data_IF_593877072114
#
_entry.id   IF_593877072114
#
_cell.length_a   1.000
_cell.length_b   1.000
_cell.length_c   1.000
_cell.angle_alpha   90.00
_cell.angle_beta   90.00
_cell.angle_gamma   90.00
#
_symmetry.space_group_name_H-M   'P 1'
#
loop_
_entity.id
_entity.type
_entity.pdbx_description
1 polymer ?
2 polymer ?
3 polymer ?
4 non-polymer ?
5 water ?
#
# COMPACT_ATOMS: atom_id res chain seq x y z
N UNK A 1 1.09 20.90 3.52
CA UNK A 1 1.86 20.52 2.35
C UNK A 1 1.02 19.97 1.21
N UNK A 2 1.57 19.00 0.48
CA UNK A 2 0.95 18.39 -0.69
C UNK A 2 0.12 17.21 -0.28
N UNK A 3 -1.01 17.04 -1.01
CA UNK A 3 -1.93 15.97 -0.66
C UNK A 3 -2.50 15.29 -1.90
N UNK A 4 -2.93 14.03 -1.74
CA UNK A 4 -3.52 13.30 -2.84
C UNK A 4 -4.66 12.43 -2.37
N UNK A 5 -5.55 12.11 -3.31
CA UNK A 5 -6.62 11.15 -3.09
C UNK A 5 -6.45 10.08 -4.14
N UNK A 6 -6.65 8.83 -3.73
CA UNK A 6 -6.59 7.72 -4.67
C UNK A 6 -7.62 6.70 -4.32
N UNK A 7 -8.20 6.11 -5.36
CA UNK A 7 -9.01 4.90 -5.24
C UNK A 7 -8.24 3.80 -5.91
N UNK A 8 -8.25 2.63 -5.28
CA UNK A 8 -7.60 1.44 -5.79
C UNK A 8 -8.63 0.33 -5.95
N UNK A 9 -8.79 -0.13 -7.18
CA UNK A 9 -9.71 -1.21 -7.46
C UNK A 9 -8.98 -2.47 -7.87
N UNK A 10 -9.42 -3.61 -7.34
CA UNK A 10 -8.92 -4.91 -7.74
C UNK A 10 -10.11 -5.79 -8.12
N UNK A 11 -10.12 -6.30 -9.37
CA UNK A 11 -11.16 -7.22 -9.84
C UNK A 11 -10.48 -8.50 -10.21
N UNK A 12 -10.88 -9.61 -9.58
CA UNK A 12 -10.15 -10.84 -9.76
C UNK A 12 -11.07 -11.97 -10.15
N UNK A 13 -10.82 -12.60 -11.31
CA UNK A 13 -11.67 -13.78 -11.66
C UNK A 13 -11.14 -15.03 -10.95
N UNK A 14 -11.99 -16.07 -10.83
CA UNK A 14 -11.59 -17.29 -10.10
C UNK A 14 -12.46 -18.43 -10.64
N UNK A 15 -12.17 -18.88 -11.89
CA UNK A 15 -13.01 -19.93 -12.52
C UNK A 15 -13.23 -21.12 -11.61
N UNK A 16 -14.50 -21.50 -11.51
CA UNK A 16 -14.95 -22.63 -10.69
C UNK A 16 -15.16 -22.27 -9.24
N UNK A 17 -14.91 -20.99 -8.88
CA UNK A 17 -15.05 -20.51 -7.50
C UNK A 17 -15.91 -19.26 -7.43
N UNK A 18 -16.93 -19.24 -8.30
CA UNK A 18 -17.87 -18.14 -8.33
C UNK A 18 -17.46 -17.01 -9.26
N UNK A 19 -18.21 -15.90 -9.17
CA UNK A 19 -17.99 -14.73 -10.00
C UNK A 19 -16.81 -13.91 -9.47
N UNK A 20 -16.22 -13.08 -10.34
CA UNK A 20 -15.05 -12.30 -9.91
C UNK A 20 -15.33 -11.40 -8.71
N UNK A 21 -14.34 -11.32 -7.84
CA UNK A 21 -14.41 -10.44 -6.68
C UNK A 21 -13.97 -9.03 -7.08
N UNK A 22 -14.68 -8.03 -6.58
CA UNK A 22 -14.33 -6.62 -6.78
C UNK A 22 -14.12 -6.00 -5.43
N UNK A 23 -12.95 -5.36 -5.30
CA UNK A 23 -12.49 -4.64 -4.11
C UNK A 23 -12.22 -3.21 -4.45
N UNK A 24 -12.72 -2.30 -3.62
CA UNK A 24 -12.34 -0.89 -3.82
C UNK A 24 -11.89 -0.38 -2.46
N UNK A 25 -10.75 0.35 -2.43
CA UNK A 25 -10.34 1.04 -1.23
C UNK A 25 -10.04 2.49 -1.62
N UNK A 26 -10.26 3.42 -0.69
CA UNK A 26 -9.98 4.83 -0.95
C UNK A 26 -8.99 5.34 0.06
N UNK A 27 -8.06 6.17 -0.40
CA UNK A 27 -7.04 6.78 0.43
C UNK A 27 -6.96 8.27 0.25
N UNK A 28 -6.60 8.99 1.35
CA UNK A 28 -6.12 10.36 1.32
C UNK A 28 -4.66 10.22 1.80
N UNK A 29 -3.67 10.53 0.95
CA UNK A 29 -2.26 10.29 1.28
C UNK A 29 -2.13 8.81 1.70
N UNK A 30 -1.55 8.52 2.89
CA UNK A 30 -1.34 7.17 3.41
C UNK A 30 -2.38 6.75 4.41
N UNK A 31 -3.58 7.38 4.35
CA UNK A 31 -4.67 7.03 5.24
C UNK A 31 -5.85 6.47 4.46
N UNK A 32 -6.13 5.17 4.67
CA UNK A 32 -7.30 4.57 4.06
C UNK A 32 -8.56 5.13 4.74
N UNK A 33 -9.63 5.42 3.97
CA UNK A 33 -10.83 5.94 4.65
C UNK A 33 -12.12 5.19 4.28
N UNK A 34 -12.11 4.36 3.22
CA UNK A 34 -13.29 3.58 2.81
C UNK A 34 -12.84 2.24 2.26
N UNK A 35 -13.77 1.27 2.27
CA UNK A 35 -13.60 -0.03 1.67
C UNK A 35 -14.95 -0.51 1.12
N UNK A 36 -14.89 -1.27 0.04
CA UNK A 36 -16.05 -1.98 -0.51
C UNK A 36 -15.55 -3.34 -0.92
N UNK A 37 -16.26 -4.41 -0.56
CA UNK A 37 -15.83 -5.74 -0.97
C UNK A 37 -17.05 -6.53 -1.43
N UNK A 38 -17.05 -6.94 -2.70
CA UNK A 38 -18.21 -7.70 -3.23
C UNK A 38 -18.36 -9.06 -2.53
N UNK A 39 -17.32 -9.57 -1.86
CA UNK A 39 -17.39 -10.86 -1.13
C UNK A 39 -17.90 -10.75 0.29
N UNK A 40 -18.12 -9.52 0.80
CA UNK A 40 -18.58 -9.35 2.18
C UNK A 40 -19.99 -9.95 2.34
N UNK A 41 -20.31 -10.41 3.57
CA UNK A 41 -21.63 -11.00 3.88
C UNK A 41 -22.78 -10.10 3.36
N UNK A 42 -22.65 -8.76 3.56
CA UNK A 42 -23.59 -7.74 3.07
C UNK A 42 -22.76 -6.60 2.40
N UNK A 43 -22.45 -6.72 1.07
CA UNK A 43 -21.55 -5.72 0.46
C UNK A 43 -22.08 -4.29 0.49
N UNK A 44 -21.32 -3.44 1.19
CA UNK A 44 -21.65 -2.02 1.31
C UNK A 44 -20.36 -1.25 1.55
N UNK A 45 -20.38 0.03 1.18
CA UNK A 45 -19.21 0.88 1.44
C UNK A 45 -19.12 1.10 2.93
N UNK A 46 -17.96 0.83 3.51
CA UNK A 46 -17.76 0.97 4.93
C UNK A 46 -16.68 2.00 5.26
N UNK A 47 -16.86 2.77 6.36
CA UNK A 47 -15.81 3.73 6.76
C UNK A 47 -14.59 3.04 7.34
N UNK A 48 -13.39 3.61 7.12
CA UNK A 48 -12.16 3.02 7.64
C UNK A 48 -11.26 4.07 8.34
N UNK A 49 -11.78 5.29 8.48
CA UNK A 49 -11.17 6.42 9.17
C UNK A 49 -12.30 7.16 9.92
N UNK A 50 -12.04 7.62 11.16
CA UNK A 50 -13.12 8.26 11.94
C UNK A 50 -13.68 9.53 11.32
N UNK A 51 -12.87 10.33 10.60
CA UNK A 51 -13.34 11.58 10.01
C UNK A 51 -14.31 11.39 8.83
N UNK A 52 -14.47 10.17 8.28
CA UNK A 52 -15.43 9.98 7.20
C UNK A 52 -16.81 9.58 7.77
N UNK A 53 -16.85 9.12 9.03
CA UNK A 53 -18.08 8.63 9.66
C UNK A 53 -19.23 9.65 9.66
N UNK A 54 -18.90 10.96 9.75
CA UNK A 54 -19.87 12.08 9.73
C UNK A 54 -20.59 12.22 8.38
N UNK A 55 -20.14 11.50 7.32
CA UNK A 55 -20.82 11.59 6.05
C UNK A 55 -22.20 10.94 6.19
N UNK A 56 -23.20 11.56 5.58
CA UNK A 56 -24.58 11.13 5.66
C UNK A 56 -24.94 9.87 4.89
N UNK A 57 -26.16 9.32 5.13
CA UNK A 57 -26.57 8.08 4.44
C UNK A 57 -26.55 8.21 2.92
N UNK A 58 -26.85 9.40 2.36
CA UNK A 58 -26.82 9.67 0.92
C UNK A 58 -25.38 9.44 0.37
N UNK A 59 -24.33 9.81 1.14
CA UNK A 59 -22.93 9.57 0.75
C UNK A 59 -22.66 8.05 0.64
N UNK A 60 -23.00 7.31 1.71
CA UNK A 60 -22.79 5.86 1.79
C UNK A 60 -23.58 5.14 0.72
N UNK A 61 -24.83 5.55 0.49
CA UNK A 61 -25.65 4.91 -0.56
C UNK A 61 -25.10 5.22 -1.95
N UNK A 62 -24.61 6.45 -2.18
CA UNK A 62 -24.04 6.81 -3.47
C UNK A 62 -22.77 5.96 -3.76
N UNK A 63 -21.88 5.86 -2.78
CA UNK A 63 -20.65 5.05 -2.90
C UNK A 63 -20.99 3.59 -3.22
N UNK A 64 -21.93 3.00 -2.45
CA UNK A 64 -22.34 1.62 -2.62
C UNK A 64 -22.94 1.38 -4.03
N UNK A 65 -23.75 2.32 -4.54
CA UNK A 65 -24.33 2.19 -5.89
C UNK A 65 -23.21 2.15 -6.93
N UNK A 66 -22.23 3.05 -6.82
CA UNK A 66 -21.10 3.11 -7.74
C UNK A 66 -20.32 1.80 -7.66
N UNK A 67 -19.97 1.34 -6.45
CA UNK A 67 -19.15 0.13 -6.37
C UNK A 67 -19.91 -1.15 -6.78
N UNK A 68 -21.23 -1.19 -6.56
CA UNK A 68 -22.02 -2.33 -6.99
C UNK A 68 -22.06 -2.36 -8.52
N UNK A 69 -22.19 -1.19 -9.17
CA UNK A 69 -22.21 -1.10 -10.63
C UNK A 69 -20.81 -1.48 -11.16
N UNK A 70 -19.72 -1.00 -10.49
CA UNK A 70 -18.36 -1.38 -10.92
C UNK A 70 -18.13 -2.89 -10.79
N UNK A 71 -18.71 -3.54 -9.76
CA UNK A 71 -18.58 -4.99 -9.60
C UNK A 71 -19.07 -5.68 -10.89
N UNK A 72 -20.20 -5.21 -11.43
CA UNK A 72 -20.78 -5.80 -12.65
C UNK A 72 -19.96 -5.46 -13.90
N UNK A 73 -19.58 -4.18 -14.04
CA UNK A 73 -18.79 -3.73 -15.17
C UNK A 73 -17.44 -4.48 -15.25
N UNK A 74 -16.77 -4.66 -14.10
CA UNK A 74 -15.46 -5.33 -14.08
C UNK A 74 -15.58 -6.84 -14.40
N UNK A 75 -16.72 -7.45 -14.09
CA UNK A 75 -16.95 -8.85 -14.48
C UNK A 75 -17.01 -8.96 -16.01
N UNK A 76 -17.64 -7.95 -16.66
CA UNK A 76 -17.72 -7.90 -18.13
C UNK A 76 -16.32 -7.60 -18.71
N UNK A 77 -15.59 -6.63 -18.10
CA UNK A 77 -14.25 -6.33 -18.53
C UNK A 77 -13.31 -7.53 -18.44
N UNK A 78 -13.43 -8.35 -17.37
CA UNK A 78 -12.54 -9.51 -17.22
C UNK A 78 -12.83 -10.49 -18.36
N UNK A 79 -14.12 -10.70 -18.67
CA UNK A 79 -14.51 -11.56 -19.78
C UNK A 79 -13.90 -11.05 -21.09
N UNK A 80 -13.98 -9.74 -21.31
CA UNK A 80 -13.48 -9.11 -22.55
C UNK A 80 -12.00 -9.23 -22.69
N UNK A 81 -11.24 -8.91 -21.63
CA UNK A 81 -9.80 -8.96 -21.69
C UNK A 81 -9.30 -10.41 -21.86
N UNK A 82 -10.01 -11.39 -21.27
CA UNK A 82 -9.70 -12.80 -21.47
C UNK A 82 -9.76 -13.09 -23.00
N UNK A 83 -10.83 -12.62 -23.66
CA UNK A 83 -11.01 -12.74 -25.10
C UNK A 83 -9.92 -12.01 -25.88
N UNK A 84 -9.57 -10.77 -25.46
CA UNK A 84 -8.56 -10.01 -26.21
C UNK A 84 -7.21 -10.70 -26.25
N UNK A 85 -6.87 -11.48 -25.21
CA UNK A 85 -5.59 -12.17 -25.12
C UNK A 85 -5.73 -13.66 -25.50
N UNK A 86 -6.89 -14.04 -26.03
CA UNK A 86 -7.17 -15.44 -26.45
C UNK A 86 -6.86 -16.43 -25.31
N UNK A 87 -7.16 -16.02 -24.06
CA UNK A 87 -6.86 -16.87 -22.91
C UNK A 87 -7.95 -17.89 -22.66
N UNK A 88 -7.55 -18.98 -22.05
CA UNK A 88 -8.49 -20.05 -21.72
C UNK A 88 -9.42 -19.61 -20.55
N UNK A 89 -10.60 -20.23 -20.47
CA UNK A 89 -11.55 -19.93 -19.41
C UNK A 89 -11.09 -20.53 -18.06
N UNK A 90 -9.96 -21.27 -18.00
CA UNK A 90 -9.43 -21.95 -16.80
C UNK A 90 -8.65 -21.08 -15.80
N UNK A 91 -7.89 -20.10 -16.28
CA UNK A 91 -7.03 -19.32 -15.39
C UNK A 91 -7.69 -18.11 -14.74
N UNK A 92 -7.14 -17.70 -13.59
CA UNK A 92 -7.58 -16.54 -12.81
C UNK A 92 -6.79 -15.32 -13.27
N UNK A 93 -7.50 -14.21 -13.51
CA UNK A 93 -6.87 -12.99 -14.01
C UNK A 93 -7.28 -11.84 -13.15
N UNK A 94 -6.49 -10.76 -13.21
CA UNK A 94 -6.80 -9.59 -12.38
C UNK A 94 -6.75 -8.31 -13.18
N UNK A 95 -7.76 -7.45 -13.02
CA UNK A 95 -7.70 -6.07 -13.52
C UNK A 95 -7.51 -5.19 -12.28
N UNK A 96 -6.58 -4.25 -12.34
CA UNK A 96 -6.41 -3.27 -11.26
C UNK A 96 -6.61 -1.90 -11.82
N UNK A 97 -7.14 -0.97 -11.03
CA UNK A 97 -7.22 0.42 -11.45
C UNK A 97 -6.78 1.30 -10.32
N UNK A 98 -6.06 2.37 -10.62
CA UNK A 98 -5.71 3.34 -9.55
C UNK A 98 -5.88 4.71 -10.17
N UNK A 99 -6.67 5.56 -9.49
CA UNK A 99 -6.94 6.89 -10.05
C UNK A 99 -7.11 7.89 -8.94
N UNK A 100 -6.98 9.17 -9.29
CA UNK A 100 -7.16 10.21 -8.31
C UNK A 100 -6.46 11.50 -8.65
N UNK A 101 -6.45 12.41 -7.68
CA UNK A 101 -5.96 13.75 -7.91
C UNK A 101 -4.87 14.10 -6.92
N UNK A 102 -3.90 14.92 -7.35
CA UNK A 102 -2.82 15.44 -6.51
C UNK A 102 -2.99 16.92 -6.39
N UNK A 103 -2.91 17.43 -5.18
CA UNK A 103 -2.92 18.86 -4.86
C UNK A 103 -1.51 19.31 -4.46
N UNK A 104 -1.19 20.55 -4.78
CA UNK A 104 0.06 21.18 -4.36
C UNK A 104 -0.10 21.82 -3.00
N UNK A 105 0.95 22.39 -2.36
CA UNK A 105 0.79 22.96 -1.01
C UNK A 105 -0.23 24.11 -0.89
N UNK A 106 -0.62 24.71 -2.03
CA UNK A 106 -1.61 25.78 -2.14
C UNK A 106 -3.05 25.22 -2.30
N UNK A 107 -3.18 23.89 -2.31
CA UNK A 107 -4.47 23.23 -2.47
C UNK A 107 -4.96 23.15 -3.90
N UNK A 108 -4.16 23.62 -4.89
CA UNK A 108 -4.60 23.58 -6.28
C UNK A 108 -4.20 22.25 -6.95
N UNK A 109 -5.01 21.83 -7.94
CA UNK A 109 -4.74 20.60 -8.69
C UNK A 109 -3.38 20.66 -9.38
N UNK A 110 -2.51 19.73 -9.01
CA UNK A 110 -1.21 19.55 -9.61
C UNK A 110 -1.37 18.67 -10.85
N UNK A 111 -2.04 17.50 -10.68
CA UNK A 111 -2.27 16.60 -11.80
C UNK A 111 -3.26 15.52 -11.41
N UNK A 112 -3.84 14.90 -12.42
CA UNK A 112 -4.78 13.80 -12.26
C UNK A 112 -4.17 12.51 -12.81
N UNK A 113 -4.72 11.38 -12.35
CA UNK A 113 -4.26 10.05 -12.73
C UNK A 113 -5.39 9.11 -12.94
N UNK A 114 -5.26 8.23 -13.91
CA UNK A 114 -6.16 7.12 -14.16
C UNK A 114 -5.38 6.06 -14.87
N UNK A 115 -5.07 4.97 -14.14
CA UNK A 115 -4.27 3.88 -14.72
C UNK A 115 -4.87 2.55 -14.49
N UNK A 116 -4.86 1.68 -15.49
CA UNK A 116 -5.33 0.30 -15.34
C UNK A 116 -4.23 -0.70 -15.71
N UNK A 117 -4.27 -1.90 -15.10
CA UNK A 117 -3.34 -2.98 -15.37
C UNK A 117 -4.10 -4.29 -15.54
N UNK A 118 -3.47 -5.23 -16.25
CA UNK A 118 -4.00 -6.57 -16.41
C UNK A 118 -2.93 -7.54 -16.02
N UNK A 119 -3.22 -8.43 -15.07
CA UNK A 119 -2.26 -9.38 -14.51
C UNK A 119 -0.93 -8.70 -14.10
N UNK A 120 -1.07 -7.50 -13.53
CA UNK A 120 0.03 -6.75 -12.94
C UNK A 120 0.91 -5.99 -13.90
N UNK A 121 0.49 -5.92 -15.17
CA UNK A 121 1.21 -5.19 -16.23
C UNK A 121 0.38 -4.01 -16.69
N UNK A 122 1.03 -2.85 -16.91
CA UNK A 122 0.32 -1.70 -17.44
C UNK A 122 -0.52 -2.10 -18.63
N UNK A 123 -1.75 -1.60 -18.69
CA UNK A 123 -2.69 -1.93 -19.74
C UNK A 123 -3.12 -0.66 -20.44
N UNK A 124 -3.75 0.29 -19.74
CA UNK A 124 -4.18 1.55 -20.34
C UNK A 124 -4.04 2.65 -19.30
N UNK A 125 -3.55 3.84 -19.71
CA UNK A 125 -3.43 4.94 -18.76
C UNK A 125 -3.90 6.22 -19.38
N UNK A 126 -4.62 7.04 -18.62
CA UNK A 126 -4.97 8.40 -19.01
C UNK A 126 -3.70 9.25 -18.99
N UNK A 127 -3.40 9.93 -20.13
CA UNK A 127 -2.21 10.76 -20.16
C UNK A 127 -2.39 11.98 -19.22
N UNK A 128 -1.28 12.66 -18.90
CA UNK A 128 -1.32 13.85 -18.00
C UNK A 128 -2.24 14.96 -18.51
N UNK A 129 -2.43 15.07 -19.86
CA UNK A 129 -3.36 16.03 -20.44
C UNK A 129 -4.80 15.76 -20.08
N UNK A 130 -5.13 14.54 -19.51
CA UNK A 130 -6.48 14.16 -19.12
C UNK A 130 -7.41 14.17 -20.34
N UNK A 131 -6.85 13.91 -21.52
CA UNK A 131 -7.61 13.95 -22.76
C UNK A 131 -7.30 12.77 -23.68
N UNK A 132 -6.12 12.19 -23.55
CA UNK A 132 -5.69 11.11 -24.42
C UNK A 132 -5.19 9.92 -23.61
N UNK A 133 -5.06 8.76 -24.28
CA UNK A 133 -4.67 7.50 -23.66
C UNK A 133 -3.35 6.93 -24.17
N UNK A 134 -2.66 6.15 -23.32
CA UNK A 134 -1.48 5.32 -23.64
C UNK A 134 -1.93 3.86 -23.45
N UNK A 135 -2.13 3.15 -24.57
CA UNK A 135 -2.54 1.74 -24.59
C UNK A 135 -1.27 0.88 -24.70
N UNK A 136 -1.11 -0.10 -23.81
CA UNK A 136 0.13 -0.89 -23.78
C UNK A 136 0.32 -1.81 -24.99
N UNK A 137 -0.79 -2.27 -25.62
CA UNK A 137 -0.72 -3.27 -26.71
C UNK A 137 -1.99 -3.26 -27.54
N UNK A 138 -2.10 -4.20 -28.53
CA UNK A 138 -3.28 -4.19 -29.39
C UNK A 138 -4.57 -4.56 -28.66
N UNK A 139 -4.48 -5.29 -27.50
CA UNK A 139 -5.67 -5.56 -26.70
C UNK A 139 -6.18 -4.25 -26.07
N UNK A 140 -5.25 -3.50 -25.44
CA UNK A 140 -5.58 -2.22 -24.81
C UNK A 140 -6.09 -1.16 -25.81
N UNK A 141 -5.69 -1.28 -27.10
CA UNK A 141 -6.23 -0.43 -28.18
C UNK A 141 -7.71 -0.66 -28.37
N UNK A 142 -8.21 -1.92 -28.13
CA UNK A 142 -9.66 -2.13 -28.22
C UNK A 142 -10.38 -1.36 -27.12
N UNK A 143 -9.89 -1.45 -25.86
CA UNK A 143 -10.45 -0.69 -24.75
C UNK A 143 -10.43 0.81 -25.05
N UNK A 144 -9.33 1.25 -25.63
CA UNK A 144 -9.13 2.68 -25.95
C UNK A 144 -10.23 3.18 -26.90
N UNK A 145 -10.62 2.36 -27.93
CA UNK A 145 -11.73 2.72 -28.83
C UNK A 145 -13.06 2.80 -28.08
N UNK A 146 -13.34 1.84 -27.19
CA UNK A 146 -14.59 1.83 -26.44
C UNK A 146 -14.71 3.07 -25.54
N UNK A 147 -13.59 3.44 -24.89
CA UNK A 147 -13.50 4.52 -23.94
C UNK A 147 -13.60 5.88 -24.63
N UNK A 148 -13.08 5.96 -25.83
CA UNK A 148 -13.24 7.16 -26.67
C UNK A 148 -14.71 7.33 -27.09
N UNK A 149 -15.39 6.21 -27.45
CA UNK A 149 -16.80 6.22 -27.83
C UNK A 149 -17.69 6.68 -26.68
N UNK A 150 -17.41 6.25 -25.43
CA UNK A 150 -18.18 6.62 -24.25
C UNK A 150 -17.74 7.97 -23.69
N UNK A 151 -16.72 8.59 -24.32
CA UNK A 151 -16.11 9.88 -23.92
C UNK A 151 -15.58 9.80 -22.49
N UNK A 152 -14.95 8.66 -22.14
CA UNK A 152 -14.43 8.43 -20.78
C UNK A 152 -13.42 9.52 -20.37
N UNK A 153 -12.45 9.87 -21.23
CA UNK A 153 -11.41 10.86 -20.85
C UNK A 153 -12.02 12.21 -20.43
N UNK A 154 -13.07 12.68 -21.16
CA UNK A 154 -13.76 13.93 -20.86
C UNK A 154 -14.47 13.86 -19.51
N UNK A 155 -15.15 12.71 -19.22
CA UNK A 155 -15.82 12.50 -17.96
C UNK A 155 -14.77 12.45 -16.81
N UNK A 156 -13.63 11.75 -17.03
CA UNK A 156 -12.56 11.69 -16.02
C UNK A 156 -11.95 13.06 -15.77
N UNK A 157 -11.69 13.85 -16.83
CA UNK A 157 -11.12 15.18 -16.67
C UNK A 157 -12.06 16.06 -15.80
N UNK A 158 -13.40 16.03 -16.08
CA UNK A 158 -14.37 16.79 -15.29
C UNK A 158 -14.32 16.36 -13.82
N UNK A 159 -14.19 15.04 -13.58
CA UNK A 159 -14.15 14.55 -12.21
C UNK A 159 -12.85 14.96 -11.50
N UNK A 160 -11.70 14.71 -12.15
CA UNK A 160 -10.38 14.97 -11.58
C UNK A 160 -10.15 16.43 -11.25
N UNK A 161 -10.65 17.34 -12.11
CA UNK A 161 -10.53 18.78 -11.88
C UNK A 161 -11.66 19.33 -10.99
N UNK A 162 -12.70 18.56 -10.82
CA UNK A 162 -13.90 18.94 -10.10
C UNK A 162 -14.14 18.21 -8.80
N UNK A 163 -15.07 17.22 -8.82
CA UNK A 163 -15.44 16.47 -7.62
C UNK A 163 -14.23 15.90 -6.86
N UNK A 164 -13.22 15.43 -7.59
CA UNK A 164 -12.05 14.81 -6.94
C UNK A 164 -11.37 15.80 -5.99
N UNK A 165 -11.05 17.00 -6.50
CA UNK A 165 -10.36 18.03 -5.74
C UNK A 165 -11.30 18.56 -4.62
N UNK A 166 -12.58 18.77 -4.93
CA UNK A 166 -13.54 19.29 -3.96
C UNK A 166 -13.70 18.37 -2.78
N UNK A 167 -13.88 17.07 -3.04
CA UNK A 167 -14.05 16.11 -1.95
C UNK A 167 -12.72 15.91 -1.21
N UNK A 168 -11.58 15.91 -1.94
CA UNK A 168 -10.30 15.78 -1.27
C UNK A 168 -10.12 16.96 -0.29
N UNK A 169 -10.43 18.19 -0.73
CA UNK A 169 -10.31 19.35 0.17
C UNK A 169 -11.27 19.21 1.38
N UNK A 170 -12.48 18.67 1.16
CA UNK A 170 -13.46 18.44 2.26
C UNK A 170 -12.88 17.46 3.29
N UNK A 171 -12.35 16.33 2.79
CA UNK A 171 -11.74 15.33 3.66
C UNK A 171 -10.58 15.92 4.43
N UNK A 172 -9.69 16.69 3.75
CA UNK A 172 -8.54 17.30 4.42
C UNK A 172 -8.96 18.22 5.56
N UNK A 173 -10.10 18.91 5.39
CA UNK A 173 -10.63 19.79 6.45
C UNK A 173 -11.25 18.96 7.57
N UNK A 174 -12.13 18.00 7.23
CA UNK A 174 -12.79 17.17 8.23
C UNK A 174 -11.81 16.33 9.05
N UNK A 175 -10.72 15.91 8.41
CA UNK A 175 -9.68 15.12 9.05
C UNK A 175 -8.39 15.87 9.32
N UNK A 176 -8.44 17.22 9.42
CA UNK A 176 -7.26 18.07 9.51
C UNK A 176 -6.34 17.74 10.67
N UNK A 177 -6.89 17.27 11.79
CA UNK A 177 -6.05 16.97 12.96
C UNK A 177 -5.10 15.79 12.74
N UNK A 178 -5.42 14.89 11.79
CA UNK A 178 -4.54 13.76 11.47
C UNK A 178 -3.97 13.91 10.04
N UNK A 179 -4.82 14.18 9.08
CA UNK A 179 -4.36 14.28 7.67
C UNK A 179 -3.39 15.42 7.41
N UNK A 180 -3.52 16.51 8.18
CA UNK A 180 -2.65 17.67 7.99
C UNK A 180 -1.62 17.77 9.14
N UNK A 181 -1.40 16.64 9.83
CA UNK A 181 -0.42 16.55 10.89
C UNK A 181 0.69 15.59 10.47
N UNK A 182 1.93 16.10 10.34
CA UNK A 182 3.08 15.27 10.02
C UNK A 182 3.75 14.89 11.33
N UNK A 183 3.85 13.59 11.60
CA UNK A 183 4.48 13.07 12.81
C UNK A 183 5.91 12.72 12.46
N UNK A 184 6.87 13.40 13.10
CA UNK A 184 8.26 13.13 12.76
C UNK A 184 8.74 11.76 13.20
N UNK A 185 9.76 11.20 12.53
CA UNK A 185 10.30 9.93 13.01
C UNK A 185 11.06 10.07 14.34
N UNK A 186 10.90 9.07 15.19
CA UNK A 186 11.68 8.85 16.40
C UNK A 186 12.87 8.04 15.91
N UNK A 187 14.09 8.53 16.13
CA UNK A 187 15.25 7.87 15.56
C UNK A 187 16.27 7.40 16.59
N UNK A 188 17.03 6.35 16.22
CA UNK A 188 18.14 5.84 17.03
C UNK A 188 19.03 4.96 16.16
N UNK A 189 20.28 4.78 16.60
CA UNK A 189 21.27 3.96 15.94
C UNK A 189 21.65 2.83 16.87
N UNK A 190 21.56 1.60 16.37
CA UNK A 190 21.98 0.42 17.10
C UNK A 190 23.28 -0.13 16.51
N UNK A 191 24.04 -0.81 17.35
CA UNK A 191 25.33 -1.38 16.99
C UNK A 191 25.35 -2.85 17.39
N UNK A 192 25.69 -3.73 16.45
CA UNK A 192 25.77 -5.17 16.72
C UNK A 192 26.99 -5.79 16.06
N UNK A 193 27.98 -6.31 16.81
CA UNK A 193 29.13 -6.95 16.14
C UNK A 193 28.69 -8.16 15.30
N UNK A 194 29.20 -8.27 14.07
CA UNK A 194 28.90 -9.42 13.19
C UNK A 194 30.10 -10.36 13.21
N UNK A 195 31.21 -9.87 13.79
CA UNK A 195 32.49 -10.54 13.92
C UNK A 195 33.43 -9.69 14.77
N UNK A 196 34.70 -10.10 14.84
CA UNK A 196 35.72 -9.35 15.58
C UNK A 196 36.19 -8.11 14.80
N UNK A 197 36.07 -8.12 13.46
CA UNK A 197 36.56 -7.02 12.60
C UNK A 197 35.40 -6.15 12.04
N UNK A 198 34.15 -6.60 12.16
CA UNK A 198 33.03 -5.82 11.60
C UNK A 198 31.81 -5.76 12.51
N UNK A 199 31.00 -4.69 12.36
CA UNK A 199 29.80 -4.47 13.16
C UNK A 199 28.69 -3.90 12.30
N UNK A 200 27.44 -4.18 12.66
CA UNK A 200 26.31 -3.59 11.97
C UNK A 200 25.87 -2.34 12.67
N UNK A 201 25.72 -1.27 11.89
CA UNK A 201 25.10 -0.05 12.38
C UNK A 201 23.68 0.01 11.78
N UNK A 202 22.65 0.09 12.62
CA UNK A 202 21.28 0.15 12.08
C UNK A 202 20.62 1.43 12.49
N UNK A 203 20.19 2.20 11.51
CA UNK A 203 19.54 3.47 11.76
C UNK A 203 18.03 3.27 11.65
N UNK A 204 17.32 3.53 12.72
CA UNK A 204 15.87 3.35 12.85
C UNK A 204 15.10 4.63 12.75
N UNK A 205 13.93 4.56 12.11
CA UNK A 205 12.98 5.66 12.07
C UNK A 205 11.62 5.03 12.42
N UNK A 206 11.01 5.48 13.52
CA UNK A 206 9.76 4.92 13.99
C UNK A 206 8.70 5.99 14.22
N UNK A 207 7.43 5.59 14.07
CA UNK A 207 6.29 6.43 14.40
C UNK A 207 6.06 7.65 13.56
N UNK A 208 6.47 7.61 12.28
CA UNK A 208 6.31 8.77 11.43
C UNK A 208 5.06 8.67 10.52
N UNK A 209 4.60 9.81 10.09
CA UNK A 209 3.50 9.98 9.14
C UNK A 209 3.71 11.30 8.43
N UNK A 210 3.58 11.37 7.08
CA UNK A 210 3.26 10.28 6.15
C UNK A 210 4.44 9.32 5.93
N UNK A 211 4.21 8.28 5.12
CA UNK A 211 5.21 7.23 4.90
C UNK A 211 6.49 7.70 4.19
N UNK A 212 6.40 8.77 3.36
CA UNK A 212 7.54 9.30 2.60
C UNK A 212 8.65 9.73 3.57
N UNK A 213 9.85 9.13 3.38
CA UNK A 213 11.03 9.40 4.23
C UNK A 213 12.27 9.06 3.43
N UNK A 214 13.39 9.69 3.81
CA UNK A 214 14.70 9.40 3.25
C UNK A 214 15.63 9.06 4.42
N UNK A 215 16.19 7.84 4.38
CA UNK A 215 17.14 7.29 5.35
C UNK A 215 18.38 6.88 4.61
N UNK A 216 19.51 7.54 4.88
CA UNK A 216 20.74 7.16 4.16
C UNK A 216 21.91 7.06 5.14
N UNK A 217 22.91 6.27 4.79
CA UNK A 217 24.18 6.19 5.53
C UNK A 217 25.25 6.84 4.68
N UNK A 218 26.12 7.59 5.34
CA UNK A 218 27.28 8.19 4.71
C UNK A 218 28.52 7.69 5.42
N UNK A 219 29.60 7.45 4.67
CA UNK A 219 30.92 7.11 5.23
C UNK A 219 31.82 8.25 4.82
N UNK A 220 32.36 9.02 5.80
CA UNK A 220 33.19 10.22 5.56
C UNK A 220 32.41 11.23 4.65
N UNK A 221 31.11 11.37 4.90
CA UNK A 221 30.22 12.26 4.15
C UNK A 221 29.88 11.82 2.73
N UNK A 222 30.20 10.57 2.36
CA UNK A 222 29.92 9.99 1.04
C UNK A 222 28.80 8.95 1.15
N UNK A 223 27.70 9.13 0.35
CA UNK A 223 26.55 8.21 0.34
C UNK A 223 27.00 6.77 0.10
N UNK A 224 26.48 5.85 0.92
CA UNK A 224 26.80 4.42 0.88
C UNK A 224 25.63 3.62 0.28
N UNK A 225 25.04 4.12 -0.83
CA UNK A 225 23.85 3.54 -1.49
C UNK A 225 24.01 2.03 -1.72
N UNK A 226 25.16 1.62 -2.26
CA UNK A 226 25.43 0.22 -2.55
C UNK A 226 25.58 -0.68 -1.32
N UNK A 227 26.21 -0.18 -0.27
CA UNK A 227 26.48 -1.01 0.89
C UNK A 227 25.38 -0.93 1.98
N UNK A 228 24.32 -0.16 1.71
CA UNK A 228 23.23 -0.03 2.69
C UNK A 228 22.11 -1.05 2.43
N UNK A 229 21.69 -1.76 3.50
CA UNK A 229 20.55 -2.64 3.50
C UNK A 229 19.36 -1.78 3.96
N UNK A 230 18.42 -1.53 3.03
CA UNK A 230 17.24 -0.70 3.26
C UNK A 230 15.99 -1.53 3.26
N UNK A 231 15.24 -1.57 4.37
CA UNK A 231 13.99 -2.33 4.38
C UNK A 231 12.91 -1.43 3.83
N UNK A 232 11.90 -2.04 3.23
CA UNK A 232 10.76 -1.29 2.73
C UNK A 232 10.06 -0.63 3.91
N UNK A 233 9.58 0.61 3.71
CA UNK A 233 8.78 1.29 4.72
C UNK A 233 7.57 0.40 5.03
N UNK A 234 7.29 0.24 6.32
CA UNK A 234 6.25 -0.67 6.77
C UNK A 234 5.28 -0.02 7.75
N UNK A 235 3.99 -0.41 7.72
CA UNK A 235 3.02 0.21 8.61
C UNK A 235 3.11 -0.35 10.02
N UNK A 236 2.97 0.52 11.01
CA UNK A 236 3.01 0.08 12.40
C UNK A 236 1.67 -0.51 12.84
N UNK A 237 0.58 -0.11 12.16
CA UNK A 237 -0.78 -0.55 12.48
C UNK A 237 -1.60 0.49 13.25
N UNK A 238 -0.96 1.64 13.61
CA UNK A 238 -1.54 2.76 14.38
C UNK A 238 -1.53 4.07 13.57
N UNK A 239 -1.42 3.94 12.22
CA UNK A 239 -1.36 5.00 11.17
C UNK A 239 0.09 5.35 10.83
N UNK A 240 1.04 5.08 11.73
CA UNK A 240 2.43 5.48 11.50
C UNK A 240 3.19 4.40 10.76
N UNK A 241 4.39 4.75 10.33
CA UNK A 241 5.26 3.89 9.56
C UNK A 241 6.61 3.75 10.26
N UNK A 242 7.33 2.74 9.82
CA UNK A 242 8.66 2.37 10.30
C UNK A 242 9.61 2.11 9.14
N UNK A 243 10.89 2.35 9.36
CA UNK A 243 11.91 2.02 8.37
C UNK A 243 13.25 1.91 9.07
N UNK A 244 14.15 1.13 8.51
CA UNK A 244 15.54 1.12 9.00
C UNK A 244 16.49 0.95 7.82
N UNK A 245 17.76 1.39 8.03
CA UNK A 245 18.86 1.30 7.05
C UNK A 245 20.08 0.78 7.80
N UNK A 246 20.75 -0.26 7.28
CA UNK A 246 21.90 -0.87 7.97
C UNK A 246 23.13 -0.92 7.09
N UNK A 247 24.29 -0.71 7.72
CA UNK A 247 25.60 -0.80 7.07
C UNK A 247 26.49 -1.67 7.95
N UNK A 248 27.35 -2.48 7.29
CA UNK A 248 28.32 -3.31 8.00
C UNK A 248 29.60 -2.52 7.90
N UNK A 249 30.15 -2.16 9.05
CA UNK A 249 31.31 -1.29 9.08
C UNK A 249 32.51 -1.97 9.75
N UNK A 250 33.75 -1.58 9.39
CA UNK A 250 34.93 -2.11 10.09
C UNK A 250 34.96 -1.63 11.55
N UNK A 251 35.26 -2.54 12.50
CA UNK A 251 35.36 -2.24 13.93
C UNK A 251 36.42 -1.15 14.13
N UNK A 252 36.04 -0.09 14.83
CA UNK A 252 36.89 1.07 15.04
C UNK A 252 36.62 2.22 14.08
N UNK A 253 35.78 2.00 13.03
CA UNK A 253 35.49 3.09 12.07
C UNK A 253 34.04 3.62 12.22
N UNK A 254 33.34 3.21 13.28
CA UNK A 254 31.92 3.56 13.51
C UNK A 254 31.66 5.05 13.43
N UNK A 255 32.58 5.87 13.97
CA UNK A 255 32.39 7.32 14.00
C UNK A 255 32.54 7.99 12.63
N UNK A 256 33.01 7.25 11.61
CA UNK A 256 33.13 7.78 10.26
C UNK A 256 31.76 7.67 9.53
N UNK A 257 30.77 7.02 10.18
CA UNK A 257 29.48 6.79 9.56
C UNK A 257 28.43 7.67 10.15
N UNK A 258 27.59 8.26 9.30
CA UNK A 258 26.49 9.12 9.76
C UNK A 258 25.20 8.72 9.05
N UNK A 259 24.13 8.67 9.83
CA UNK A 259 22.79 8.39 9.31
C UNK A 259 22.06 9.70 9.11
N UNK A 260 21.48 9.87 7.91
CA UNK A 260 20.78 11.09 7.55
C UNK A 260 19.29 10.82 7.36
N UNK A 261 18.45 11.62 8.06
CA UNK A 261 16.99 11.43 8.05
C UNK A 261 16.29 12.70 7.55
N UNK A 262 15.48 12.55 6.49
CA UNK A 262 14.64 13.59 5.90
C UNK A 262 13.18 13.14 5.98
N UNK A 263 12.33 13.98 6.57
CA UNK A 263 10.88 13.75 6.75
C UNK A 263 10.16 15.08 6.94
N UNK A 264 8.91 15.17 6.47
CA UNK A 264 8.07 16.37 6.55
C UNK A 264 7.85 16.88 8.00
N UNK A 265 7.76 15.98 8.98
CA UNK A 265 7.49 16.34 10.38
C UNK A 265 8.63 16.88 11.22
N UNK A 266 9.85 16.79 10.71
CA UNK A 266 11.04 17.21 11.46
C UNK A 266 11.25 18.72 11.38
N UNK A 267 11.50 19.43 12.51
CA UNK A 267 11.80 20.87 12.43
C UNK A 267 13.03 21.13 11.55
N UNK A 268 14.02 20.20 11.60
CA UNK A 268 15.27 20.21 10.82
C UNK A 268 15.68 18.76 10.49
N UNK A 269 16.32 18.47 9.31
CA UNK A 269 16.78 17.10 9.03
C UNK A 269 17.77 16.60 10.08
N UNK A 270 17.90 15.28 10.17
CA UNK A 270 18.75 14.69 11.17
C UNK A 270 20.01 14.05 10.59
N UNK A 271 21.09 14.18 11.35
CA UNK A 271 22.40 13.55 11.25
C UNK A 271 22.58 12.83 12.57
N UNK A 272 22.67 11.51 12.52
CA UNK A 272 22.83 10.67 13.68
C UNK A 272 24.06 9.83 13.56
N UNK A 273 24.64 9.50 14.70
CA UNK A 273 25.78 8.60 14.82
C UNK A 273 25.48 7.57 15.90
N UNK A 274 26.26 6.48 15.90
CA UNK A 274 26.19 5.52 16.99
C UNK A 274 26.75 6.20 18.22
N UNK A 275 25.99 6.17 19.32
CA UNK A 275 26.37 6.77 20.60
C UNK A 275 26.73 5.65 21.58
N UNK A 276 28.04 5.29 21.71
CA UNK A 276 28.41 4.20 22.63
C UNK A 276 28.23 4.60 24.10
N UNK B 2 5.62 -13.24 -14.98
CA UNK B 2 4.17 -13.09 -14.77
C UNK B 2 3.81 -12.92 -13.28
N UNK B 3 4.52 -13.63 -12.36
CA UNK B 3 4.19 -13.60 -10.93
C UNK B 3 5.34 -13.04 -10.08
N UNK B 4 4.99 -12.43 -8.94
CA UNK B 4 5.93 -11.80 -8.02
C UNK B 4 5.76 -12.35 -6.64
N UNK B 5 6.87 -12.79 -6.07
CA UNK B 5 6.87 -13.43 -4.77
C UNK B 5 6.83 -12.41 -3.63
N UNK B 6 6.16 -12.72 -2.50
CA UNK B 6 6.06 -11.71 -1.45
C UNK B 6 7.36 -11.45 -0.72
N UNK B 7 7.53 -10.19 -0.35
CA UNK B 7 8.50 -9.69 0.58
C UNK B 7 7.80 -9.85 1.93
N UNK B 8 8.52 -10.27 2.97
CA UNK B 8 7.94 -10.50 4.27
C UNK B 8 8.75 -9.82 5.33
N UNK B 9 8.07 -9.07 6.21
CA UNK B 9 8.72 -8.46 7.37
C UNK B 9 7.90 -8.78 8.59
N UNK B 10 8.55 -9.27 9.65
CA UNK B 10 7.88 -9.60 10.93
C UNK B 10 8.49 -8.67 11.98
N UNK B 11 7.63 -7.99 12.73
CA UNK B 11 8.06 -6.94 13.65
C UNK B 11 6.95 -6.54 14.60
N UNK B 12 7.26 -5.69 15.58
CA UNK B 12 6.25 -5.24 16.53
C UNK B 12 5.84 -3.79 16.29
N UNK B 13 4.62 -3.43 16.70
CA UNK B 13 4.12 -2.05 16.53
C UNK B 13 4.97 -1.07 17.33
N UNK B 14 5.24 -1.41 18.60
CA UNK B 14 6.08 -0.61 19.50
C UNK B 14 7.37 -1.37 19.79
N UNK B 15 8.47 -0.69 20.21
CA UNK B 15 9.69 -1.46 20.56
C UNK B 15 9.34 -2.50 21.62
N UNK B 16 9.86 -3.72 21.45
CA UNK B 16 9.50 -4.81 22.37
C UNK B 16 10.09 -4.64 23.77
N UNK B 17 9.24 -4.92 24.76
CA UNK B 17 9.51 -4.91 26.21
C UNK B 17 8.87 -6.16 26.78
N UNK B 18 9.70 -7.07 27.32
CA UNK B 18 9.24 -8.32 27.92
C UNK B 18 8.18 -8.06 28.99
N UNK B 19 7.04 -8.74 28.86
CA UNK B 19 5.91 -8.60 29.76
C UNK B 19 5.00 -7.41 29.50
N UNK B 20 5.23 -6.66 28.40
CA UNK B 20 4.39 -5.52 28.03
C UNK B 20 3.60 -5.81 26.75
N UNK B 21 2.26 -5.66 26.79
CA UNK B 21 1.34 -5.88 25.66
C UNK B 21 1.77 -5.03 24.46
N UNK B 22 1.71 -5.62 23.27
CA UNK B 22 2.15 -4.98 22.04
C UNK B 22 1.33 -5.60 20.89
N UNK B 23 1.73 -5.34 19.64
CA UNK B 23 1.12 -5.95 18.46
C UNK B 23 2.21 -6.58 17.63
N UNK B 24 2.00 -7.82 17.20
CA UNK B 24 2.91 -8.57 16.35
C UNK B 24 2.39 -8.40 14.94
N UNK B 25 3.24 -7.87 14.08
CA UNK B 25 2.90 -7.58 12.67
C UNK B 25 3.64 -8.46 11.73
N UNK B 26 2.95 -8.82 10.63
CA UNK B 26 3.56 -9.48 9.49
C UNK B 26 3.10 -8.73 8.29
N UNK B 27 4.03 -8.00 7.69
CA UNK B 27 3.74 -7.20 6.50
C UNK B 27 4.23 -7.94 5.27
N UNK B 28 3.28 -8.29 4.38
CA UNK B 28 3.58 -8.98 3.13
C UNK B 28 3.37 -7.98 2.03
N UNK B 29 4.32 -7.86 1.12
CA UNK B 29 4.23 -6.83 0.08
C UNK B 29 4.95 -7.26 -1.18
N UNK B 30 4.77 -6.49 -2.25
CA UNK B 30 5.43 -6.77 -3.52
C UNK B 30 5.04 -8.06 -4.22
N UNK B 31 3.84 -8.62 -3.90
CA UNK B 31 3.44 -9.88 -4.50
C UNK B 31 2.34 -9.72 -5.54
N UNK B 32 2.26 -10.69 -6.43
CA UNK B 32 1.27 -10.74 -7.49
C UNK B 32 1.20 -12.19 -8.00
N UNK B 33 0.02 -12.82 -8.05
CA UNK B 33 -1.34 -12.27 -7.85
C UNK B 33 -1.63 -12.10 -6.34
N UNK B 34 -2.84 -11.67 -6.02
CA UNK B 34 -3.25 -11.25 -4.70
C UNK B 34 -3.52 -12.35 -3.70
N UNK B 35 -3.92 -13.57 -4.15
CA UNK B 35 -4.20 -14.62 -3.16
C UNK B 35 -2.94 -14.93 -2.35
N UNK B 36 -3.07 -14.96 -1.04
CA UNK B 36 -1.94 -15.23 -0.17
C UNK B 36 -2.47 -15.79 1.16
N UNK B 37 -1.67 -16.67 1.80
CA UNK B 37 -2.06 -17.23 3.09
C UNK B 37 -1.03 -16.77 4.10
N UNK B 38 -1.48 -16.14 5.16
CA UNK B 38 -0.56 -15.64 6.15
C UNK B 38 -1.02 -16.07 7.52
N UNK B 39 -0.11 -16.72 8.29
CA UNK B 39 -0.39 -17.09 9.66
C UNK B 39 0.67 -16.51 10.58
N UNK B 40 0.27 -16.06 11.76
CA UNK B 40 1.19 -15.65 12.81
C UNK B 40 1.33 -16.84 13.73
N UNK B 41 2.55 -17.21 14.07
CA UNK B 41 2.81 -18.40 14.90
C UNK B 41 3.39 -18.04 16.26
N UNK B 42 2.99 -18.79 17.29
CA UNK B 42 3.52 -18.68 18.64
C UNK B 42 4.05 -20.07 18.99
N UNK B 43 5.40 -20.21 19.05
CA UNK B 43 6.11 -21.48 19.30
C UNK B 43 5.64 -22.56 18.31
N UNK B 44 5.58 -22.16 17.02
CA UNK B 44 5.19 -23.00 15.89
C UNK B 44 3.71 -23.28 15.72
N UNK B 45 2.87 -22.76 16.64
CA UNK B 45 1.40 -22.96 16.63
C UNK B 45 0.70 -21.73 16.09
N UNK B 46 -0.27 -21.94 15.19
CA UNK B 46 -1.07 -20.88 14.56
C UNK B 46 -1.89 -20.12 15.61
N UNK B 47 -1.75 -18.79 15.64
CA UNK B 47 -2.52 -17.90 16.52
C UNK B 47 -3.90 -17.65 15.86
N UNK B 48 -4.98 -17.68 16.65
CA UNK B 48 -6.35 -17.41 16.17
C UNK B 48 -6.71 -15.92 16.30
N UNK B 49 -7.80 -15.48 15.63
CA UNK B 49 -8.34 -14.13 15.67
C UNK B 49 -7.33 -13.05 15.15
N UNK B 50 -6.37 -13.45 14.27
CA UNK B 50 -5.41 -12.52 13.62
C UNK B 50 -6.25 -11.65 12.69
N UNK B 51 -6.00 -10.33 12.67
CA UNK B 51 -6.73 -9.41 11.79
C UNK B 51 -5.81 -9.00 10.65
N UNK B 52 -6.39 -8.44 9.58
CA UNK B 52 -5.57 -7.98 8.47
C UNK B 52 -6.18 -6.78 7.82
N UNK B 53 -5.33 -5.99 7.15
CA UNK B 53 -5.73 -4.80 6.41
C UNK B 53 -6.51 -5.16 5.13
N UNK B 54 -7.22 -4.16 4.57
CA UNK B 54 -7.91 -4.39 3.31
C UNK B 54 -6.92 -4.39 2.16
N UNK B 55 -7.17 -5.26 1.18
CA UNK B 55 -6.32 -5.42 0.01
C UNK B 55 -6.11 -4.11 -0.74
N UNK B 56 -4.81 -3.74 -0.93
CA UNK B 56 -4.46 -2.56 -1.71
C UNK B 56 -3.19 -2.86 -2.43
N UNK B 57 -2.72 -1.91 -3.22
CA UNK B 57 -1.50 -2.21 -3.97
C UNK B 57 -0.69 -0.95 -4.21
N UNK B 58 0.59 -1.16 -4.55
CA UNK B 58 1.56 -0.11 -4.75
C UNK B 58 1.53 0.42 -6.20
N UNK B 59 2.34 1.49 -6.45
CA UNK B 59 2.40 2.09 -7.79
C UNK B 59 2.86 1.08 -8.88
N UNK B 60 3.61 0.01 -8.52
CA UNK B 60 4.05 -1.01 -9.48
C UNK B 60 3.03 -2.16 -9.60
N UNK B 61 1.80 -1.95 -9.04
CA UNK B 61 0.68 -2.90 -9.09
C UNK B 61 0.83 -4.08 -8.10
N UNK B 62 1.99 -4.21 -7.40
CA UNK B 62 2.11 -5.31 -6.45
C UNK B 62 1.29 -5.03 -5.20
N UNK B 63 0.74 -6.10 -4.64
CA UNK B 63 -0.16 -6.01 -3.50
C UNK B 63 0.56 -5.95 -2.18
N UNK B 64 -0.15 -5.46 -1.15
CA UNK B 64 0.41 -5.52 0.20
C UNK B 64 -0.70 -5.68 1.20
N UNK B 65 -0.37 -6.35 2.32
CA UNK B 65 -1.29 -6.60 3.42
C UNK B 65 -0.55 -6.59 4.71
N UNK B 66 -1.18 -6.11 5.75
CA UNK B 66 -0.65 -6.16 7.10
C UNK B 66 -1.50 -7.16 7.91
N UNK B 67 -0.88 -8.18 8.51
CA UNK B 67 -1.53 -9.16 9.40
C UNK B 67 -1.04 -8.79 10.78
N UNK B 68 -1.94 -8.73 11.76
CA UNK B 68 -1.52 -8.34 13.09
C UNK B 68 -2.35 -8.99 14.16
N UNK B 69 -1.76 -9.09 15.34
CA UNK B 69 -2.44 -9.58 16.54
C UNK B 69 -1.80 -8.98 17.78
N UNK B 70 -2.59 -8.85 18.84
CA UNK B 70 -2.09 -8.44 20.15
C UNK B 70 -1.22 -9.59 20.71
N UNK B 71 -0.06 -9.25 21.30
CA UNK B 71 0.85 -10.24 21.90
C UNK B 71 1.65 -9.59 23.02
N UNK B 72 2.12 -10.41 23.98
CA UNK B 72 2.94 -9.94 25.10
C UNK B 72 4.26 -10.68 24.95
N UNK B 73 5.31 -10.04 24.38
CA UNK B 73 6.58 -10.76 24.18
C UNK B 73 7.25 -11.11 25.50
N UNK B 74 8.03 -12.20 25.48
CA UNK B 74 8.79 -12.70 26.62
C UNK B 74 10.19 -13.03 26.11
N UNK B 75 11.09 -13.48 27.01
CA UNK B 75 12.45 -13.84 26.61
C UNK B 75 12.48 -15.21 25.91
N UNK B 76 11.59 -16.15 26.30
CA UNK B 76 11.58 -17.53 25.76
C UNK B 76 10.60 -17.80 24.59
N UNK B 77 9.43 -17.12 24.54
CA UNK B 77 8.45 -17.41 23.47
C UNK B 77 8.95 -16.97 22.10
N UNK B 78 8.78 -17.85 21.12
CA UNK B 78 9.21 -17.63 19.73
C UNK B 78 8.00 -17.25 18.87
N UNK B 79 8.15 -16.18 18.08
CA UNK B 79 7.09 -15.72 17.19
C UNK B 79 7.58 -15.75 15.77
N UNK B 80 6.65 -16.02 14.86
CA UNK B 80 7.02 -16.10 13.44
C UNK B 80 5.81 -15.78 12.57
N UNK B 81 6.08 -15.61 11.29
CA UNK B 81 5.05 -15.44 10.29
C UNK B 81 5.22 -16.52 9.24
N UNK B 82 4.14 -17.24 8.93
CA UNK B 82 4.15 -18.30 7.92
C UNK B 82 3.34 -17.83 6.73
N UNK B 83 3.98 -17.78 5.58
CA UNK B 83 3.38 -17.30 4.33
C UNK B 83 3.43 -18.33 3.23
N UNK B 84 2.30 -18.52 2.53
CA UNK B 84 2.26 -19.31 1.29
C UNK B 84 1.65 -18.45 0.16
N UNK B 85 2.16 -18.63 -1.06
CA UNK B 85 1.78 -17.92 -2.26
C UNK B 85 2.03 -18.85 -3.44
N UNK B 86 1.39 -18.61 -4.60
CA UNK B 86 1.55 -19.45 -5.80
C UNK B 86 3.05 -19.56 -6.23
N UNK B 87 3.84 -18.50 -5.97
CA UNK B 87 5.26 -18.42 -6.29
C UNK B 87 6.15 -19.28 -5.38
N UNK B 88 5.64 -19.76 -4.23
CA UNK B 88 6.46 -20.53 -3.28
C UNK B 88 6.18 -22.03 -3.36
N UNK B 89 7.24 -22.87 -3.41
CA UNK B 89 7.12 -24.34 -3.44
C UNK B 89 6.57 -24.84 -2.11
N UNK B 90 6.95 -24.17 -1.02
CA UNK B 90 6.51 -24.54 0.31
C UNK B 90 6.29 -23.26 1.13
N UNK B 91 5.50 -23.29 2.24
CA UNK B 91 5.32 -22.07 3.03
C UNK B 91 6.64 -21.54 3.57
N UNK B 92 6.84 -20.22 3.49
CA UNK B 92 8.04 -19.55 3.99
C UNK B 92 7.78 -19.11 5.43
N UNK B 93 8.70 -19.42 6.34
CA UNK B 93 8.54 -19.02 7.73
C UNK B 93 9.64 -18.01 8.04
N UNK B 94 9.23 -16.82 8.53
CA UNK B 94 10.15 -15.74 8.89
C UNK B 94 9.99 -15.51 10.38
N UNK B 95 11.07 -15.68 11.14
CA UNK B 95 11.03 -15.55 12.58
C UNK B 95 11.05 -14.11 13.01
N UNK B 96 10.38 -13.81 14.14
CA UNK B 96 10.41 -12.46 14.68
C UNK B 96 11.71 -12.23 15.43
N UNK B 97 12.39 -11.14 15.09
CA UNK B 97 13.61 -10.66 15.70
C UNK B 97 13.36 -9.21 16.09
N UNK B 98 13.36 -8.96 17.40
CA UNK B 98 13.18 -7.69 18.10
C UNK B 98 14.00 -6.50 17.53
N UNK B 99 15.17 -6.80 16.96
CA UNK B 99 16.09 -5.81 16.40
C UNK B 99 15.97 -5.74 14.88
N UNK B 100 14.83 -6.19 14.32
CA UNK B 100 14.62 -6.16 12.87
C UNK B 100 13.23 -5.60 12.46
N UNK C 1 -14.62 11.04 -2.72
CA UNK C 1 -15.74 10.44 -3.44
C UNK C 1 -15.26 9.79 -4.73
N UNK C 2 -15.66 8.56 -5.08
CA UNK C 2 -15.13 7.92 -6.31
C UNK C 2 -15.75 8.46 -7.59
N UNK C 3 -15.10 8.19 -8.72
CA UNK C 3 -15.64 8.47 -10.07
C UNK C 3 -16.91 7.65 -10.23
N UNK C 4 -17.96 8.21 -10.87
CA UNK C 4 -19.28 7.59 -10.84
C UNK C 4 -19.44 6.44 -11.81
N UNK C 5 -18.53 6.27 -12.76
CA UNK C 5 -18.65 5.16 -13.69
C UNK C 5 -17.38 4.38 -13.90
N UNK C 6 -17.57 3.13 -14.25
CA UNK C 6 -16.55 2.25 -14.76
C UNK C 6 -17.16 1.82 -16.08
N UNK C 7 -16.46 2.07 -17.16
CA UNK C 7 -16.93 1.77 -18.49
C UNK C 7 -16.32 0.44 -18.90
N UNK C 8 -17.17 -0.48 -19.36
CA UNK C 8 -16.73 -1.80 -19.83
C UNK C 8 -15.55 -1.66 -20.78
N UNK C 9 -14.45 -2.36 -20.48
CA UNK C 9 -13.19 -2.37 -21.24
C UNK C 9 -13.27 -3.28 -22.50
X LIG D 1 -12.81 3.54 11.29
X LIG D 1 -13.91 4.06 10.88
X LIG D 1 -11.83 4.17 11.78
X LIG D 1 -12.65 2.00 11.19
X LIG E 1 2.38 1.84 -0.49
X LIG E 1 2.19 1.70 0.76
X LIG E 1 3.23 1.20 -1.18
X LIG E 1 1.50 2.88 -1.22
#
# INVERSE_FOLDING_TARGET
>A
GSHSMRYFYTAMSRPGRGEPRFIAVGYVDDTQFVRFDSDAASPRTEPRAPWIEQEGPEYWDRNTQIFKTNTQTYRESLRNLRGYYNQSEAGSHIIQRMYGCDLGPDGRLLRGHDQSAYDGKDYIALNEDLSSWTAADTAAQITQRKWEAARVAEQLRAYLEGLCVEWLRRYLENGKETLQRADPPKTHVTHHPVSDHEATLRCWALGFYPAEITLTWQRDGEDQTQDTELVETRPAGDRTFQKWAAVVVPSGEEQRYTCHVQHEGLPKPLTLRWEP
>B
MIQRTPKIQVYSRHPAENGKSNFLNCYVSGFHPSDIEVDLLKNGERIEKVEHSDLSFSKDWSFYLLYYTEFTPTEKDEYACRVNHVTLSQPKIVKWDRDM
>C
LPFDKATIM
>D hetero
1 ACT C O OXT CH3
>E hetero
1 ACT C O OXT CH3
#
